data_IF_077303925488
#
_entry.id   IF_077303925488
#
_cell.length_a   1.000
_cell.length_b   1.000
_cell.length_c   1.000
_cell.angle_alpha   90.00
_cell.angle_beta   90.00
_cell.angle_gamma   90.00
#
_symmetry.space_group_name_H-M   'P 1'
#
loop_
_entity.id
_entity.type
_entity.pdbx_description
1 polymer ?
#
# COMPACT_ATOMS: atom_id res chain seq x y z
N UNK A 1 25.53 5.06 6.02
CA UNK A 1 24.80 5.08 7.58
C UNK A 1 23.20 4.01 6.93
N UNK A 2 23.16 2.90 7.53
CA UNK A 2 22.38 2.53 6.39
C UNK A 2 20.68 2.61 7.62
N UNK A 3 20.16 3.13 7.14
CA UNK A 3 19.13 2.62 7.81
C UNK A 3 17.86 1.33 7.94
N UNK A 4 17.87 0.86 8.87
CA UNK A 4 17.78 -0.04 9.29
C UNK A 4 15.72 0.23 9.85
N UNK A 5 14.95 0.22 8.73
CA UNK A 5 13.39 -0.06 9.57
C UNK A 5 13.04 -1.28 9.89
N UNK A 6 13.67 -1.78 11.12
CA UNK A 6 13.25 -2.67 11.91
C UNK A 6 12.43 -2.65 12.57
N UNK A 7 10.62 -3.06 12.07
CA UNK A 7 9.83 -3.09 13.35
C UNK A 7 9.61 -4.19 13.92
N UNK A 8 9.32 -4.41 14.91
CA UNK A 8 9.98 -5.78 16.05
C UNK A 8 8.58 -6.79 15.51
N UNK A 9 9.38 -7.69 15.12
CA UNK A 9 8.27 -9.36 15.32
C UNK A 9 8.00 -9.72 16.83
N UNK A 10 6.83 -10.45 16.59
CA UNK A 10 6.39 -11.39 17.76
C UNK A 10 6.43 -12.72 16.90
N UNK A 11 7.20 -13.50 16.85
CA UNK A 11 6.52 -15.05 16.46
C UNK A 11 6.40 -15.53 18.28
N UNK A 12 5.54 -16.60 18.00
CA UNK A 12 5.56 -17.90 17.94
C UNK A 12 4.72 -18.38 17.43
N UNK A 13 4.14 -19.44 16.36
CA UNK A 13 3.38 -20.49 16.43
C UNK A 13 3.83 -21.80 16.52
N UNK A 14 2.72 -22.41 17.04
CA UNK A 14 2.89 -23.85 17.64
C UNK A 14 2.04 -24.29 16.88
N UNK A 15 2.74 -25.41 16.25
CA UNK A 15 1.29 -26.13 15.64
C UNK A 15 0.23 -27.11 15.61
N UNK A 16 -0.35 -27.20 14.75
CA UNK A 16 -0.43 -29.13 14.60
C UNK A 16 -1.17 -29.69 13.35
N UNK A 17 -0.68 -30.64 12.18
CA UNK A 17 -1.78 -31.35 11.54
C UNK A 17 -2.91 -31.21 12.36
N UNK A 18 -4.16 -31.49 11.24
CA UNK A 18 -4.98 -33.07 11.45
C UNK A 18 -5.85 -32.86 9.92
N UNK A 19 -5.84 -33.44 9.04
CA UNK A 19 -6.62 -33.93 7.93
C UNK A 19 -7.90 -34.73 8.41
N UNK A 20 -8.99 -34.26 8.03
CA UNK A 20 -9.88 -34.53 8.35
C UNK A 20 -11.15 -34.82 6.89
N UNK A 21 -10.93 -36.24 6.42
CA UNK A 21 -11.84 -35.98 4.95
C UNK A 21 -13.10 -36.43 5.43
N UNK A 22 -14.14 -35.62 5.20
CA UNK A 22 -15.50 -36.15 5.39
C UNK A 22 -15.98 -35.65 4.12
N UNK A 23 -16.50 -37.39 3.19
CA UNK A 23 -17.62 -37.48 2.28
C UNK A 23 -18.68 -37.71 3.16
N UNK A 24 -19.61 -36.99 3.33
CA UNK A 24 -21.27 -37.83 2.88
C UNK A 24 -22.38 -36.59 1.94
N UNK A 25 -23.03 -37.32 1.46
CA UNK A 25 -24.70 -37.70 0.99
C UNK A 25 -25.01 -36.06 0.42
N UNK A 26 -25.55 -35.90 -0.70
CA UNK A 26 -26.73 -35.62 -1.52
C UNK A 26 -28.20 -35.59 -0.80
N UNK A 27 -28.98 -34.97 -0.31
CA UNK A 27 -29.89 -34.59 -0.16
C UNK A 27 -30.90 -33.16 -0.32
N UNK A 28 -31.75 -33.08 -1.26
CA UNK A 28 -32.50 -31.61 -1.47
C UNK A 28 -33.25 -30.47 -1.09
N UNK A 29 -33.45 -29.38 -0.92
CA UNK A 29 -34.19 -28.51 -0.80
C UNK A 29 -34.91 -28.03 -0.02
N UNK A 30 -34.59 -27.33 1.09
CA UNK A 30 -36.05 -26.67 2.34
C UNK A 30 -35.45 -25.31 1.87
N UNK A 31 -35.99 -24.29 1.42
CA UNK A 31 -35.79 -22.83 1.52
C UNK A 31 -36.62 -22.37 3.07
N UNK A 32 -35.36 -22.00 3.75
CA UNK A 32 -36.36 -20.91 4.73
C UNK A 32 -35.14 -19.84 5.29
N UNK A 33 -35.57 -18.42 5.31
CA UNK A 33 -35.29 -17.40 5.72
C UNK A 33 -33.60 -16.64 5.86
N UNK A 34 -33.46 -16.10 4.77
CA UNK A 34 -32.52 -14.78 5.77
C UNK A 34 -32.82 -13.88 6.77
N UNK A 35 -31.63 -14.10 7.85
CA UNK A 35 -31.41 -13.64 9.38
C UNK A 35 -30.01 -12.71 8.58
N UNK A 36 -29.91 -11.95 7.92
CA UNK A 36 -29.20 -10.95 7.70
C UNK A 36 -28.98 -10.24 9.16
N UNK A 37 -27.93 -10.29 10.20
CA UNK A 37 -27.19 -10.18 11.70
C UNK A 37 -26.43 -10.10 12.05
N UNK A 38 -25.30 -9.25 12.10
CA UNK A 38 -24.61 -9.07 13.32
C UNK A 38 -23.13 -9.59 12.44
N UNK A 39 -22.48 -8.53 12.11
CA UNK A 39 -20.61 -8.85 11.85
C UNK A 39 -19.31 -7.91 10.80
N UNK A 40 -20.52 -6.97 10.73
CA UNK A 40 -19.78 -5.93 9.75
C UNK A 40 -19.11 -5.51 10.56
N UNK A 41 -17.22 -5.90 11.05
CA UNK A 41 -16.70 -5.48 11.34
C UNK A 41 -16.08 -4.22 10.47
N UNK A 42 -16.64 -3.12 10.45
CA UNK A 42 -15.72 -2.74 9.16
C UNK A 42 -14.69 -2.64 8.92
N UNK A 43 -14.35 -3.12 8.06
CA UNK A 43 -13.67 -2.98 7.33
C UNK A 43 -12.95 -1.87 6.46
N UNK A 44 -12.17 -1.01 7.79
CA UNK A 44 -12.10 0.74 6.77
C UNK A 44 -10.98 0.16 5.21
N UNK A 45 -10.82 -0.91 5.33
CA UNK A 45 -10.27 -0.71 3.60
C UNK A 45 -11.28 -0.12 3.00
N UNK A 46 -11.40 1.09 2.46
CA UNK A 46 -11.75 1.58 1.33
C UNK A 46 -11.01 0.64 0.33
N UNK A 47 -11.68 -0.11 -0.35
CA UNK A 47 -11.39 -1.10 -1.78
C UNK A 47 -10.48 -0.49 -2.54
N UNK A 48 -8.96 -0.55 -2.32
CA UNK A 48 -8.70 0.24 -3.99
C UNK A 48 -9.39 0.35 -4.87
N UNK A 49 -9.01 1.52 -6.31
CA UNK A 49 -10.07 1.22 -7.10
C UNK A 49 -9.49 -0.21 -7.87
N UNK A 50 -10.10 -1.07 -7.87
CA UNK A 50 -9.78 -2.22 -9.00
C UNK A 50 -8.95 -1.68 -10.15
N UNK A 51 -8.19 -2.11 -10.65
CA UNK A 51 -7.92 -1.70 -12.22
C UNK A 51 -8.73 -1.31 -13.10
N UNK A 52 -9.60 -1.89 -13.11
CA UNK A 52 -11.00 -2.11 -13.81
C UNK A 52 -11.86 -0.68 -13.38
N UNK A 53 -11.97 -0.04 -12.82
CA UNK A 53 -12.59 0.83 -12.00
C UNK A 53 -11.59 2.55 -11.80
N UNK A 54 -10.41 2.63 -12.28
CA UNK A 54 -9.41 3.44 -12.55
C UNK A 54 -9.74 4.10 -14.21
N UNK A 55 -10.04 3.51 -14.92
CA UNK A 55 -10.30 3.50 -16.38
C UNK A 55 -10.99 4.80 -16.53
N UNK A 56 -11.42 5.55 -15.20
CA UNK A 56 -12.54 6.65 -15.52
C UNK A 56 -11.70 7.89 -14.82
N UNK A 57 -10.71 7.59 -14.62
CA UNK A 57 -9.46 8.93 -13.54
C UNK A 57 -8.61 9.29 -14.68
N UNK A 58 -8.48 8.46 -15.64
CA UNK A 58 -7.35 9.36 -17.14
C UNK A 58 -7.90 10.17 -17.43
N UNK A 59 -9.10 10.47 -17.91
CA UNK A 59 -9.54 11.49 -18.94
C UNK A 59 -10.30 12.40 -18.47
N UNK A 60 -9.45 14.09 -17.60
CA UNK A 60 -9.95 14.90 -16.82
C UNK A 60 -8.67 15.72 -16.34
N UNK A 61 -7.31 15.19 -16.15
CA UNK A 61 -6.15 16.03 -15.82
C UNK A 61 -6.43 15.96 -13.90
N UNK A 62 -5.73 15.12 -13.22
CA UNK A 62 -5.70 15.34 -12.04
C UNK A 62 -4.51 14.23 -11.48
N UNK A 63 -3.63 13.36 -12.15
CA UNK A 63 -2.82 12.58 -11.72
C UNK A 63 -2.03 12.09 -13.03
N UNK A 64 -0.76 12.82 -13.31
CA UNK A 64 -0.15 11.92 -14.44
C UNK A 64 1.56 11.70 -13.79
N UNK A 65 1.41 10.11 -13.29
CA UNK A 65 3.06 9.65 -12.83
C UNK A 65 3.90 10.22 -13.35
N UNK A 66 4.06 10.59 -14.84
CA UNK A 66 5.04 11.24 -15.19
C UNK A 66 5.56 12.19 -14.92
N UNK A 67 4.48 13.22 -14.90
CA UNK A 67 4.73 14.21 -14.08
C UNK A 67 5.10 14.46 -12.82
N UNK A 68 4.75 13.79 -12.13
CA UNK A 68 5.03 13.36 -10.75
C UNK A 68 6.40 13.04 -10.53
N UNK A 69 7.04 11.94 -11.40
CA UNK A 69 8.63 11.71 -11.31
C UNK A 69 9.60 12.83 -11.76
N UNK A 70 9.19 13.74 -12.51
CA UNK A 70 9.76 15.29 -13.58
C UNK A 70 9.86 16.21 -12.01
N UNK A 71 8.50 16.37 -11.51
CA UNK A 71 8.42 17.33 -10.71
C UNK A 71 9.22 16.97 -9.56
N UNK A 72 9.59 15.73 -9.25
CA UNK A 72 10.21 15.05 -7.88
C UNK A 72 11.94 14.89 -8.42
N UNK A 73 11.92 15.23 -9.59
CA UNK A 73 13.60 14.83 -9.64
C UNK A 73 14.29 13.64 -10.00
N UNK A 74 13.15 12.76 -10.42
CA UNK A 74 13.33 10.80 -10.59
C UNK A 74 13.81 11.29 -12.37
N UNK A 75 14.57 10.40 -12.65
CA UNK A 75 15.16 10.15 -14.07
C UNK A 75 14.27 8.88 -14.10
N UNK A 76 13.32 8.25 -14.70
CA UNK A 76 12.62 7.26 -15.40
C UNK A 76 13.62 6.22 -15.96
N UNK A 77 13.54 5.20 -15.30
CA UNK A 77 14.50 4.25 -16.68
C UNK A 77 13.29 3.54 -18.45
N UNK A 78 13.85 3.22 -19.29
CA UNK A 78 13.21 2.84 -20.17
C UNK A 78 11.93 1.94 -20.26
N UNK A 79 12.09 1.28 -18.97
CA UNK A 79 11.61 0.06 -18.53
C UNK A 79 10.35 0.53 -17.66
N UNK A 80 10.83 1.81 -16.64
CA UNK A 80 9.69 2.72 -15.75
C UNK A 80 8.48 3.10 -16.71
N UNK A 81 9.34 3.74 -18.11
CA UNK A 81 8.45 4.69 -19.21
C UNK A 81 7.30 4.21 -19.57
N UNK A 82 7.85 2.51 -19.82
CA UNK A 82 7.17 1.68 -20.17
C UNK A 82 5.68 1.18 -19.38
N UNK A 83 6.05 1.00 -18.12
CA UNK A 83 5.29 0.76 -17.30
C UNK A 83 4.08 1.85 -16.99
N UNK A 84 4.23 2.98 -17.31
CA UNK A 84 3.75 4.18 -17.24
C UNK A 84 3.24 4.91 -18.07
N UNK A 85 3.71 4.15 -19.13
CA UNK A 85 3.17 4.45 -20.72
C UNK A 85 1.31 4.67 -21.07
N UNK A 86 0.65 4.37 -19.86
CA UNK A 86 -0.56 4.65 -20.05
C UNK A 86 -1.35 5.20 -19.18
N UNK A 87 -0.25 5.98 -18.03
CA UNK A 87 -0.22 7.02 -17.34
C UNK A 87 -1.31 6.57 -15.49
N UNK A 88 -0.94 5.64 -15.85
CA UNK A 88 -1.30 4.44 -14.60
C UNK A 88 -0.48 3.74 -14.13
N UNK A 89 -0.27 4.01 -12.77
CA UNK A 89 0.27 2.42 -12.14
C UNK A 89 -0.18 1.61 -10.96
N UNK A 90 -0.37 0.85 -11.76
CA UNK A 90 -0.39 -1.01 -11.07
C UNK A 90 -0.06 -1.59 -10.41
N UNK A 91 -0.10 -2.68 -8.85
CA UNK A 91 -0.18 -3.20 -8.61
C UNK A 91 0.92 -4.14 -9.01
N UNK A 92 0.48 -4.62 -10.36
CA UNK A 92 1.20 -5.76 -11.12
C UNK A 92 2.36 -5.46 -11.50
N UNK A 93 2.07 -3.97 -11.85
CA UNK A 93 3.62 -2.83 -12.26
C UNK A 93 4.39 -3.13 -11.70
N UNK A 94 4.22 -2.48 -10.37
CA UNK A 94 5.01 -2.28 -9.06
C UNK A 94 5.12 -3.52 -8.43
N UNK A 95 4.79 -4.41 -8.41
CA UNK A 95 5.61 -6.38 -8.17
C UNK A 95 7.10 -6.56 -9.45
N UNK A 96 6.01 -6.10 -10.85
CA UNK A 96 6.96 -6.60 -11.63
C UNK A 96 8.33 -5.72 -11.71
N UNK A 97 8.20 -4.58 -11.42
CA UNK A 97 9.64 -3.60 -11.41
C UNK A 97 10.35 -3.91 -9.91
N UNK A 98 9.35 -4.53 -8.44
CA UNK A 98 10.29 -5.18 -7.71
C UNK A 98 11.12 -6.27 -7.59
N UNK A 99 10.27 -7.08 -8.82
CA UNK A 99 11.53 -8.24 -9.24
C UNK A 99 12.43 -8.13 -10.31
N UNK A 100 12.30 -6.65 -11.17
CA UNK A 100 13.15 -6.57 -12.00
C UNK A 100 14.68 -5.81 -11.11
N UNK A 101 14.36 -5.19 -9.98
CA UNK A 101 15.47 -5.08 -9.10
C UNK A 101 15.93 -5.89 -8.59
N UNK A 102 15.51 -7.14 -7.94
CA UNK A 102 15.58 -8.09 -7.63
C UNK A 102 17.08 -8.82 -8.20
N UNK A 103 16.13 -8.97 -9.27
CA UNK A 103 17.35 -9.73 -10.63
C UNK A 103 18.34 -8.80 -11.11
N UNK A 104 18.15 -7.33 -11.09
CA UNK A 104 19.39 -6.75 -11.17
C UNK A 104 20.65 -6.91 -10.09
N UNK A 105 20.18 -7.03 -8.60
CA UNK A 105 20.61 -7.11 -7.20
C UNK A 105 21.19 -8.22 -7.22
N UNK A 106 20.79 -9.63 -7.73
CA UNK A 106 21.05 -10.94 -7.61
C UNK A 106 22.26 -10.77 -8.88
N UNK A 107 22.19 -10.43 -10.03
CA UNK A 107 23.49 -10.12 -11.26
C UNK A 107 24.09 -9.40 -10.93
N UNK A 108 24.34 -8.09 -9.78
CA UNK A 108 25.50 -7.67 -9.63
C UNK A 108 26.24 -8.12 -8.33
N UNK A 109 26.12 -9.10 -7.54
CA UNK A 109 26.17 -9.99 -6.51
C UNK A 109 25.65 -9.66 -5.35
N UNK A 110 24.76 -8.92 -5.03
CA UNK A 110 24.41 -8.52 -3.63
C UNK A 110 23.19 -9.36 -3.08
N UNK A 111 23.41 -9.01 -1.71
CA UNK A 111 22.28 -10.35 -1.29
C UNK A 111 20.92 -9.11 -1.27
N UNK A 112 19.79 -9.72 -1.84
CA UNK A 112 18.42 -9.40 -1.74
C UNK A 112 17.75 -10.27 -1.56
N UNK A 113 16.50 -10.03 -0.52
CA UNK A 113 15.52 -10.61 0.17
C UNK A 113 14.21 -9.84 0.44
N UNK A 114 13.09 -10.59 -0.32
CA UNK A 114 11.86 -10.43 0.09
C UNK A 114 11.22 -10.95 1.10
N UNK A 115 11.36 -9.92 2.20
CA UNK A 115 11.02 -10.39 3.79
C UNK A 115 9.45 -10.52 3.91
N UNK A 116 8.32 -10.26 3.33
CA UNK A 116 7.18 -10.31 2.90
C UNK A 116 6.31 -9.16 2.33
N UNK A 117 5.20 -8.85 2.44
CA UNK A 117 3.88 -7.17 1.97
C UNK A 117 3.23 -7.64 3.31
N UNK A 118 3.45 -6.20 3.43
CA UNK A 118 2.39 -5.99 4.18
C UNK A 118 1.35 -4.93 3.63
N UNK A 119 -0.18 -4.91 3.65
CA UNK A 119 -0.86 -3.88 2.72
C UNK A 119 -0.52 -3.17 1.51
N UNK A 120 0.03 -4.13 0.17
CA UNK A 120 0.67 -4.19 -0.53
C UNK A 120 1.91 -3.21 -0.35
N UNK A 121 2.80 -3.22 0.00
CA UNK A 121 4.00 -2.42 0.23
C UNK A 121 5.17 -3.92 0.59
N UNK A 122 5.94 -3.80 -0.59
CA UNK A 122 6.74 -4.61 -0.29
C UNK A 122 7.92 -4.84 0.65
N UNK A 123 8.07 -5.54 1.36
CA UNK A 123 9.28 -5.27 2.18
C UNK A 123 10.21 -6.40 1.74
N UNK A 124 11.39 -5.89 1.87
CA UNK A 124 12.54 -6.64 1.61
C UNK A 124 13.80 -5.75 2.37
N UNK A 125 15.01 -7.04 2.42
CA UNK A 125 16.03 -6.68 2.97
C UNK A 125 17.66 -6.82 1.84
N UNK A 126 18.41 -5.84 1.95
CA UNK A 126 19.45 -5.84 1.39
C UNK A 126 21.06 -6.40 2.27
N UNK A 127 21.98 -6.94 1.94
CA UNK A 127 23.04 -6.64 3.28
C UNK A 127 24.19 -6.04 2.39
N UNK A 128 24.34 -5.11 2.77
CA UNK A 128 25.30 -4.52 2.24
C UNK A 128 26.83 -3.83 3.55
N UNK A 129 27.72 -4.52 2.72
CA UNK A 129 29.14 -4.65 4.02
C UNK A 129 30.46 -2.96 3.64
N UNK A 130 29.77 -2.96 2.52
CA UNK A 130 30.78 -1.76 1.66
C UNK A 130 29.96 -0.67 0.93
N UNK A 131 30.38 0.67 0.79
CA UNK A 131 29.87 1.85 -0.03
C UNK A 131 29.79 0.94 -1.44
N UNK A 132 30.82 0.59 -2.05
CA UNK A 132 30.53 0.05 -3.45
C UNK A 132 29.43 -1.13 -3.38
N UNK A 133 28.99 -1.78 -2.83
CA UNK A 133 27.66 -3.30 -2.88
C UNK A 133 26.33 -1.79 -2.66
N UNK A 134 26.47 -0.75 -1.59
CA UNK A 134 25.64 0.38 -1.74
C UNK A 134 25.28 0.89 -3.29
N UNK A 135 26.34 1.38 -3.82
CA UNK A 135 26.34 2.02 -5.33
C UNK A 135 25.55 1.37 -6.04
N UNK A 136 26.22 -0.08 -5.99
CA UNK A 136 25.38 -1.10 -7.27
C UNK A 136 24.02 -1.49 -6.85
N UNK A 137 23.65 -1.58 -5.43
CA UNK A 137 22.12 -1.70 -5.42
C UNK A 137 21.25 -0.59 -5.93
N UNK A 138 21.97 0.73 -5.48
CA UNK A 138 21.12 1.98 -5.40
C UNK A 138 21.14 2.02 -7.07
N UNK A 139 21.85 1.42 -7.66
CA UNK A 139 21.91 2.24 -8.91
C UNK A 139 20.63 0.76 -9.47
N UNK A 140 20.96 -0.37 -9.05
CA UNK A 140 19.73 -1.20 -9.38
C UNK A 140 17.97 -0.75 -8.83
N UNK A 141 17.80 -0.32 -7.71
CA UNK A 141 17.05 0.38 -7.07
C UNK A 141 16.43 1.63 -8.11
N UNK A 142 16.97 2.58 -8.16
CA UNK A 142 17.01 3.77 -9.08
C UNK A 142 16.45 3.21 -10.32
N UNK A 143 17.65 2.41 -11.31
CA UNK A 143 16.94 1.78 -12.54
C UNK A 143 15.89 1.04 -12.67
N UNK A 144 15.54 -0.13 -12.32
CA UNK A 144 14.13 -0.80 -12.13
C UNK A 144 13.42 -0.10 -10.83
N UNK A 145 12.88 0.18 -9.72
CA UNK A 145 11.99 0.14 -9.24
C UNK A 145 11.80 1.52 -8.46
N UNK A 146 12.95 2.10 -8.65
CA UNK A 146 12.14 3.47 -7.26
C UNK A 146 11.41 4.51 -8.00
N UNK A 147 11.15 4.83 -9.11
CA UNK A 147 9.77 5.37 -9.62
C UNK A 147 9.09 4.88 -9.76
N UNK A 148 8.24 3.73 -9.49
CA UNK A 148 7.21 2.91 -9.39
C UNK A 148 7.21 2.63 -7.90
N UNK A 149 7.94 2.84 -7.38
CA UNK A 149 8.13 2.90 -5.94
C UNK A 149 7.41 3.65 -4.94
N UNK A 150 8.09 5.12 -5.26
CA UNK A 150 7.30 6.70 -4.77
C UNK A 150 5.76 6.50 -5.83
N UNK A 151 5.80 6.32 -6.98
CA UNK A 151 4.68 6.52 -7.38
C UNK A 151 3.19 5.62 -6.75
N UNK A 152 3.66 4.13 -6.70
CA UNK A 152 2.66 3.50 -6.22
C UNK A 152 2.73 4.25 -4.07
N UNK A 153 3.52 4.36 -3.48
CA UNK A 153 3.63 4.95 -2.18
C UNK A 153 2.54 5.98 -2.41
N UNK A 154 2.75 7.03 -2.99
CA UNK A 154 2.15 8.31 -3.22
C UNK A 154 0.24 7.81 -3.24
N UNK A 155 0.30 7.41 -4.48
CA UNK A 155 -0.92 6.36 -4.70
C UNK A 155 -1.71 6.19 -3.51
N UNK A 156 -0.76 4.95 -2.55
CA UNK A 156 -1.45 4.28 -1.82
C UNK A 156 -2.26 5.48 -0.65
N UNK A 157 -0.80 6.51 -0.30
CA UNK A 157 -1.23 7.21 0.93
C UNK A 157 -2.73 7.98 0.22
N UNK A 158 -2.71 8.33 -0.92
CA UNK A 158 -3.99 9.24 -1.16
C UNK A 158 -5.44 8.08 -1.21
N UNK A 159 -5.31 6.81 -1.07
CA UNK A 159 -6.44 6.19 -1.02
C UNK A 159 -6.50 4.69 -0.14
N UNK A 160 -5.44 5.35 0.82
CA UNK A 160 -5.37 4.50 1.84
C UNK A 160 -6.17 4.96 3.44
N UNK A 161 -6.19 3.20 4.28
CA UNK A 161 -7.34 3.78 5.20
C UNK A 161 -6.61 5.25 5.99
N UNK A 162 -5.89 5.78 5.95
CA UNK A 162 -5.40 7.37 6.62
C UNK A 162 -6.43 8.13 5.63
N UNK A 163 -6.10 8.44 4.09
CA UNK A 163 -6.59 9.19 3.13
C UNK A 163 -8.18 8.98 3.43
N UNK A 164 -8.90 7.90 3.29
CA UNK A 164 -10.14 7.32 3.78
C UNK A 164 -10.66 7.96 5.03
N UNK A 165 -10.15 8.10 6.41
CA UNK A 165 -10.02 9.04 7.63
C UNK A 165 -10.25 9.93 7.43
N UNK A 166 -9.34 11.23 6.88
CA UNK A 166 -9.22 12.06 6.66
C UNK A 166 -10.08 12.53 6.06
N UNK A 167 -10.64 11.85 4.68
CA UNK A 167 -11.83 12.26 3.76
C UNK A 167 -13.16 12.45 4.56
N UNK A 168 -13.35 11.30 5.73
CA UNK A 168 -14.56 11.16 6.68
C UNK A 168 -14.55 12.01 7.33
N UNK A 169 -13.80 12.71 7.82
CA UNK A 169 -13.43 14.10 9.10
C UNK A 169 -14.11 14.81 8.40
N UNK A 170 -13.19 15.66 7.28
CA UNK A 170 -14.13 16.73 6.39
C UNK A 170 -15.34 16.30 5.69
N UNK A 171 -15.99 15.81 5.53
CA UNK A 171 -17.63 15.30 5.26
C UNK A 171 -17.82 15.40 6.99
N UNK A 172 -17.60 15.14 7.88
CA UNK A 172 -18.42 14.72 8.91
C UNK A 172 -18.34 16.71 9.69
N UNK A 173 -17.57 17.35 9.20
CA UNK A 173 -17.33 18.76 9.00
C UNK A 173 -18.20 19.73 8.11
N UNK A 174 -18.71 19.11 6.99
CA UNK A 174 -19.26 19.54 6.14
C UNK A 174 -18.56 20.08 4.65
N UNK A 175 -17.39 19.52 4.80
CA UNK A 175 -16.22 20.18 3.95
C UNK A 175 -15.83 19.11 2.47
N UNK A 176 -16.14 19.60 1.56
CA UNK A 176 -16.11 17.87 0.53
C UNK A 176 -14.25 18.04 0.56
N UNK A 177 -13.71 16.81 0.75
CA UNK A 177 -12.59 16.15 0.40
C UNK A 177 -11.51 16.27 -0.69
N UNK A 178 -10.11 17.34 -0.78
CA UNK A 178 -10.01 16.93 -1.84
C UNK A 178 -9.13 15.81 -2.17
N UNK A 179 -8.43 15.50 -3.02
CA UNK A 179 -8.09 14.19 -4.05
C UNK A 179 -6.67 13.89 -3.22
N UNK A 180 -5.90 14.90 -3.08
CA UNK A 180 -4.54 14.31 -1.92
C UNK A 180 -4.21 14.25 -1.31
N UNK A 181 -3.66 13.04 -0.31
CA UNK A 181 -3.73 12.89 0.80
C UNK A 181 -2.86 14.28 1.64
N UNK A 182 -2.19 14.63 1.16
CA UNK A 182 -1.46 16.24 1.70
C UNK A 182 -2.37 17.74 1.45
N UNK A 183 -3.53 17.34 0.74
CA UNK A 183 -4.44 18.64 0.33
C UNK A 183 -6.05 18.36 1.16
N UNK A 184 -5.44 16.91 1.83
CA UNK A 184 -6.53 16.63 3.09
C UNK A 184 -6.03 17.19 4.30
N UNK A 185 -4.97 16.92 4.93
CA UNK A 185 -3.94 17.48 5.71
C UNK A 185 -4.40 19.02 5.98
N UNK A 186 -3.74 19.47 4.86
CA UNK A 186 -4.20 21.28 4.60
C UNK A 186 -5.40 21.75 4.74
N UNK A 187 -6.35 21.08 4.15
CA UNK A 187 -7.44 21.18 4.70
C UNK A 187 -8.31 21.36 6.10
N UNK A 188 -7.78 20.10 6.80
CA UNK A 188 -8.56 19.89 8.51
C UNK A 188 -7.45 21.27 9.10
N UNK A 189 -6.02 21.05 8.83
CA UNK A 189 -5.16 22.00 9.21
C UNK A 189 -5.76 23.54 9.50
N UNK A 190 -6.33 24.13 7.87
CA UNK A 190 -6.93 25.52 7.65
C UNK A 190 -8.15 25.62 8.39
N UNK A 191 -8.70 24.32 9.05
CA UNK A 191 -9.86 24.40 9.47
C UNK A 191 -9.55 24.63 11.10
N UNK A 192 -8.27 24.77 11.71
CA UNK A 192 -7.80 24.27 13.51
C UNK A 192 -7.66 23.17 13.55
N UNK A 193 -7.95 21.61 12.98
CA UNK A 193 -8.32 20.22 13.48
C UNK A 193 -6.89 19.83 13.37
N UNK A 194 -6.51 19.02 14.09
CA UNK A 194 -4.91 17.99 14.42
C UNK A 194 -5.34 16.68 13.43
N UNK A 195 -5.33 17.04 11.96
CA UNK A 195 -5.34 15.63 11.29
C UNK A 195 -4.93 14.43 12.04
N UNK A 196 -4.12 14.00 12.94
CA UNK A 196 -3.50 12.61 13.06
C UNK A 196 -4.16 12.64 14.77
N UNK A 197 -4.66 14.05 15.39
CA UNK A 197 -5.36 13.66 16.85
C UNK A 197 -6.67 12.98 16.89
N UNK A 198 -7.47 13.69 15.66
CA UNK A 198 -9.16 14.45 15.49
C UNK A 198 -9.54 13.48 14.51
N UNK A 199 -8.75 13.18 13.50
CA UNK A 199 -9.05 12.35 12.44
C UNK A 199 -9.02 10.36 12.18
N UNK A 200 -7.04 10.98 12.30
CA UNK A 200 -6.80 9.26 12.11
C UNK A 200 -6.74 8.23 13.07
N UNK A 201 -5.82 9.17 14.46
CA UNK A 201 -5.66 8.37 15.48
C UNK A 201 -7.26 7.39 15.98
N UNK A 202 -8.19 7.97 16.03
CA UNK A 202 -9.36 7.84 16.31
C UNK A 202 -10.37 6.93 15.96
N UNK A 203 -10.01 6.77 14.36
CA UNK A 203 -10.94 6.21 13.52
C UNK A 203 -9.95 4.59 13.37
N UNK A 204 -8.27 5.20 13.05
CA UNK A 204 -7.49 3.60 12.96
C UNK A 204 -6.86 3.25 14.76
N UNK A 205 -7.48 3.99 15.39
CA UNK A 205 -6.78 3.12 16.76
C UNK A 205 -7.98 2.47 17.82
N UNK A 206 -9.23 2.75 16.90
CA UNK A 206 -10.18 1.68 17.84
C UNK A 206 -10.65 0.34 17.22
N UNK A 207 -9.40 -0.38 17.12
CA UNK A 207 -9.85 -1.80 16.52
C UNK A 207 -9.21 -3.11 17.76
N UNK A 208 -9.73 -3.98 17.43
CA UNK A 208 -9.47 -5.34 18.38
C UNK A 208 -8.56 -5.08 18.97
N UNK A 209 -7.35 -4.90 18.33
CA UNK A 209 -6.19 -4.83 18.57
C UNK A 209 -5.48 -3.56 19.16
N UNK A 210 -6.22 -2.65 19.67
CA UNK A 210 -6.06 -1.08 20.12
C UNK A 210 -5.65 -1.80 21.50
N UNK A 211 -4.36 -1.56 21.77
CA UNK A 211 -3.26 -1.77 23.31
C UNK A 211 -4.24 -1.16 23.92
N UNK A 212 -5.34 -1.79 25.26
CA UNK A 212 -5.74 -1.06 26.13
C UNK A 212 -4.15 -0.53 26.74
N UNK A 213 -3.98 0.97 27.00
CA UNK A 213 -3.30 2.19 27.80
C UNK A 213 -2.87 0.87 29.02
N UNK A 214 -1.20 0.88 29.82
CA UNK A 214 -0.70 0.09 30.43
C UNK A 214 -1.57 0.17 31.91
#
# INVERSE_FOLDING_TARGET
>A
MAQSVAYPRPCPCPGKWLAAVVLFLVGPLMLSACSAGGGAGTTYATAMPTAASSTAMTKGGLYDPIEVAHNSHIELSEQQLNALADGEITYDEYQEAAQRMKACADAAGIYFEFMGEENQIIEYRTRSDSDALDAKFNNCYDTEFRALDVMWQDYRANWGPEAGALAECLRDMGEEPRLLYSEKIDQLTNLGIDPDDECINPKLNQGPNATADP
#
